data_IF_877980283971
#
_entry.id   IF_877980283971
#
_cell.length_a   1.000
_cell.length_b   1.000
_cell.length_c   1.000
_cell.angle_alpha   90.00
_cell.angle_beta   90.00
_cell.angle_gamma   90.00
#
_symmetry.space_group_name_H-M   'P 1'
#
loop_
_entity.id
_entity.type
_entity.pdbx_description
1 polymer ?
#
# COMPACT_ATOMS: atom_id res chain seq x y z
N UNK A 1 44.62 -8.48 5.25
CA UNK A 1 44.72 -7.08 5.29
C UNK A 1 43.76 -6.57 4.38
N UNK A 2 42.50 -5.80 4.43
CA UNK A 2 41.66 -4.88 3.81
C UNK A 2 40.41 -6.13 3.52
N UNK A 3 39.20 -6.28 4.88
CA UNK A 3 38.14 -6.55 4.70
C UNK A 3 37.48 -5.28 4.13
N UNK A 4 37.14 -5.41 2.50
CA UNK A 4 36.13 -4.16 2.03
C UNK A 4 34.85 -4.35 3.06
N UNK A 5 34.24 -4.00 3.76
CA UNK A 5 33.43 -3.49 4.72
C UNK A 5 32.50 -2.89 3.50
N UNK A 6 31.30 -3.33 2.48
CA UNK A 6 30.76 -2.79 1.71
C UNK A 6 29.95 -1.59 3.03
N UNK A 7 30.23 -0.53 2.98
CA UNK A 7 29.04 0.72 3.52
C UNK A 7 27.79 0.69 2.77
N UNK A 8 27.10 -0.29 3.29
CA UNK A 8 25.34 -0.58 3.21
C UNK A 8 25.30 0.73 3.32
N UNK A 9 24.88 1.94 2.33
CA UNK A 9 24.13 3.27 2.41
C UNK A 9 22.89 3.03 3.04
N UNK A 10 22.80 2.93 4.19
CA UNK A 10 21.09 2.91 4.45
C UNK A 10 20.42 3.70 3.99
N UNK A 11 20.03 4.17 3.10
CA UNK A 11 18.80 5.22 2.30
C UNK A 11 17.74 4.90 3.52
N UNK A 12 17.50 5.92 4.54
CA UNK A 12 16.53 6.18 5.66
C UNK A 12 15.35 5.99 3.95
N UNK A 13 14.50 4.86 4.08
CA UNK A 13 13.46 4.60 3.30
C UNK A 13 12.09 5.65 4.25
N UNK A 14 11.83 6.79 4.19
CA UNK A 14 10.72 7.52 4.68
C UNK A 14 9.14 6.34 4.47
N UNK A 15 8.73 6.20 6.03
CA UNK A 15 7.63 5.42 6.47
C UNK A 15 6.09 5.37 5.48
N UNK A 16 6.01 5.21 5.02
CA UNK A 16 4.32 5.17 4.36
C UNK A 16 3.66 5.62 4.37
N UNK A 17 3.20 6.74 4.00
CA UNK A 17 2.32 7.55 4.44
C UNK A 17 1.13 8.21 3.19
N UNK A 18 -0.03 8.03 3.80
CA UNK A 18 -0.91 8.87 2.53
C UNK A 18 -0.48 9.91 1.82
N UNK A 19 -0.96 10.05 0.47
CA UNK A 19 -1.21 11.82 0.00
C UNK A 19 -2.19 12.54 0.17
N UNK A 20 -2.13 13.79 0.28
CA UNK A 20 -3.25 13.94 0.39
C UNK A 20 -4.64 14.31 -0.61
N UNK A 21 -3.96 13.50 -2.06
CA UNK A 21 -5.03 13.04 -3.02
C UNK A 21 -5.49 12.05 -3.11
N UNK A 22 -5.38 10.78 -1.75
CA UNK A 22 -5.87 10.21 -1.44
C UNK A 22 -6.71 10.28 -0.39
N UNK A 23 -6.22 11.09 0.37
CA UNK A 23 -7.30 11.37 1.19
C UNK A 23 -8.64 12.00 0.85
N UNK A 24 -8.34 13.26 0.09
CA UNK A 24 -9.66 13.46 -0.95
C UNK A 24 -10.26 13.13 -1.50
N UNK A 25 -9.74 11.76 -2.08
CA UNK A 25 -10.53 10.49 -3.24
C UNK A 25 -11.30 10.01 -2.01
N UNK A 26 -10.66 9.66 -0.74
CA UNK A 26 -12.17 8.38 0.06
C UNK A 26 -12.78 9.65 1.09
N UNK A 27 -12.48 10.80 1.16
CA UNK A 27 -13.21 11.73 2.33
C UNK A 27 -14.79 11.95 1.79
N UNK A 28 -15.35 11.94 0.36
CA UNK A 28 -16.45 11.95 -0.41
C UNK A 28 -17.87 12.01 0.42
N UNK A 29 -17.56 10.17 0.94
CA UNK A 29 -19.03 9.92 1.98
C UNK A 29 -18.71 8.68 2.45
N UNK A 30 -19.80 8.47 3.45
CA UNK A 30 -19.37 7.22 4.61
C UNK A 30 -18.68 6.25 4.32
N UNK A 31 -18.59 5.99 3.08
CA UNK A 31 -18.07 4.39 2.59
C UNK A 31 -16.15 4.62 2.28
N UNK A 32 -16.41 5.52 1.97
CA UNK A 32 -15.05 6.20 1.58
C UNK A 32 -14.37 6.84 2.72
N UNK A 33 -14.66 6.98 4.09
CA UNK A 33 -14.26 7.45 5.31
C UNK A 33 -13.70 5.78 6.13
N UNK A 34 -14.65 4.39 5.79
CA UNK A 34 -14.07 3.50 6.24
C UNK A 34 -12.77 3.03 5.47
N UNK A 35 -13.38 3.35 3.96
CA UNK A 35 -12.07 3.02 3.08
C UNK A 35 -10.47 3.75 3.41
N UNK A 36 -10.87 4.59 4.00
CA UNK A 36 -9.64 5.56 4.71
C UNK A 36 -8.81 5.07 5.59
N UNK A 37 -10.09 4.36 6.39
CA UNK A 37 -9.89 4.11 7.96
C UNK A 37 -8.57 2.92 7.93
N UNK A 38 -9.08 1.65 6.64
CA UNK A 38 -8.78 0.47 6.33
C UNK A 38 -7.32 0.73 5.91
N UNK A 39 -7.31 1.47 4.98
CA UNK A 39 -6.33 1.99 4.00
C UNK A 39 -4.88 2.39 5.33
N UNK A 40 -5.41 3.61 6.19
CA UNK A 40 -4.72 3.97 7.50
C UNK A 40 -4.34 2.66 8.75
N UNK A 41 -5.26 2.03 8.35
CA UNK A 41 -4.73 0.84 9.64
C UNK A 41 -3.66 -0.52 8.37
N UNK A 42 -3.86 -0.45 7.16
CA UNK A 42 -2.75 -1.19 7.01
C UNK A 42 -1.54 -0.24 6.80
N UNK A 43 -1.29 0.63 6.52
CA UNK A 43 -0.52 1.59 6.72
C UNK A 43 0.58 1.31 8.20
N UNK A 44 -0.34 1.52 9.46
CA UNK A 44 0.26 1.39 10.68
C UNK A 44 0.37 0.50 10.96
N UNK A 45 -0.14 -1.02 10.05
CA UNK A 45 0.66 -2.29 10.33
C UNK A 45 2.32 -2.46 10.10
N UNK A 46 1.94 -1.64 8.81
CA UNK A 46 3.50 -2.03 8.00
C UNK A 46 4.80 -1.32 8.80
N UNK A 47 4.01 0.09 9.06
CA UNK A 47 5.05 1.22 9.84
C UNK A 47 5.40 0.17 11.34
N UNK A 48 4.76 -0.68 12.05
CA UNK A 48 4.75 -1.33 13.40
C UNK A 48 6.39 -1.46 13.44
N UNK A 49 6.39 -0.52 14.89
CA UNK A 49 7.60 -0.77 15.38
C UNK A 49 7.53 -1.52 16.78
N UNK A 50 8.70 -2.43 17.20
CA UNK A 50 8.75 -3.16 18.11
C UNK A 50 9.21 -2.21 19.71
N UNK A 51 9.34 -2.64 20.96
CA UNK A 51 9.53 -1.92 22.01
C UNK A 51 10.66 -1.27 22.12
N UNK A 52 11.63 -1.85 21.36
CA UNK A 52 13.06 -1.00 20.95
C UNK A 52 13.36 0.14 20.00
N UNK A 53 11.37 0.27 19.37
CA UNK A 53 11.66 1.38 18.25
C UNK A 53 12.10 0.59 16.84
N UNK A 54 12.65 -0.38 16.62
CA UNK A 54 13.03 -0.71 15.52
C UNK A 54 11.81 -1.36 14.63
N UNK A 55 11.78 -1.31 13.16
CA UNK A 55 10.88 -1.18 12.66
C UNK A 55 10.84 -2.69 11.63
N UNK A 56 9.41 -3.31 12.38
CA UNK A 56 8.89 -4.89 12.68
C UNK A 56 7.33 -4.96 11.50
N UNK A 57 7.71 -4.92 10.42
CA UNK A 57 6.01 -4.41 9.88
C UNK A 57 5.41 -5.83 10.11
N UNK A 58 4.00 -5.52 9.97
CA UNK A 58 3.03 -6.84 10.66
C UNK A 58 1.93 -6.72 9.23
N UNK A 59 1.53 -8.49 9.22
CA UNK A 59 0.61 -8.28 8.31
C UNK A 59 -0.64 -8.14 8.99
N UNK A 60 -1.78 -7.43 7.75
CA UNK A 60 -2.98 -6.59 8.13
C UNK A 60 -3.77 -7.70 7.09
N UNK A 61 -5.45 -8.05 8.39
CA UNK A 61 -6.61 -8.60 7.80
C UNK A 61 -7.74 -7.73 7.49
N UNK A 62 -8.10 -6.80 6.10
CA UNK A 62 -9.45 -6.23 6.16
C UNK A 62 -10.79 -7.57 5.94
N UNK A 63 -11.14 -7.13 7.09
CA UNK A 63 -12.78 -7.96 6.78
C UNK A 63 -14.14 -7.56 6.57
N UNK A 64 -14.18 -6.17 5.59
CA UNK A 64 -15.05 -5.27 5.53
C UNK A 64 -16.16 -6.06 4.81
N UNK A 65 -17.20 -5.83 4.74
CA UNK A 65 -18.37 -5.72 4.13
C UNK A 65 -18.60 -6.08 2.75
N UNK A 66 -18.92 -6.88 2.08
CA UNK A 66 -18.78 -6.74 0.44
C UNK A 66 -19.21 -5.85 -0.01
N UNK A 67 -19.01 -5.54 -1.14
CA UNK A 67 -19.15 -4.14 -1.37
C UNK A 67 -18.76 -2.54 -1.38
N UNK A 68 -17.96 -3.00 0.27
CA UNK A 68 -17.37 -1.70 0.17
C UNK A 68 -16.14 -1.39 -0.07
N UNK A 69 -15.59 -1.65 -1.25
CA UNK A 69 -14.91 -1.43 -2.16
C UNK A 69 -13.30 -1.92 -1.72
N UNK A 70 -13.25 -3.09 -1.04
CA UNK A 70 -12.18 -3.72 -0.97
C UNK A 70 -10.74 -3.82 -1.63
N UNK A 71 -10.79 -3.92 -2.85
CA UNK A 71 -10.13 -3.99 -4.04
C UNK A 71 -9.25 -1.87 -4.04
N UNK A 72 -10.58 -1.15 -4.17
CA UNK A 72 -9.78 0.42 -4.23
C UNK A 72 -8.87 0.62 -2.98
N UNK A 73 -8.92 0.09 -1.43
CA UNK A 73 -8.32 0.13 -0.63
C UNK A 73 -6.92 -0.95 -0.32
N UNK A 74 -6.68 -1.93 -1.22
CA UNK A 74 -5.80 -2.31 -1.56
C UNK A 74 -5.26 -1.82 -2.25
N UNK A 75 -5.52 -1.12 -3.44
CA UNK A 75 -5.10 -0.50 -4.54
C UNK A 75 -4.24 1.00 -3.95
N UNK A 76 -4.78 1.68 -3.03
CA UNK A 76 -4.75 2.68 -2.35
C UNK A 76 -3.59 2.34 -1.39
N UNK A 77 -2.96 1.31 -0.91
CA UNK A 77 -1.99 0.90 -0.19
C UNK A 77 -0.98 0.50 -1.46
N UNK A 78 -0.88 -0.23 -2.19
CA UNK A 78 -0.30 0.03 -3.28
C UNK A 78 0.45 0.79 -3.97
N UNK A 79 -0.55 2.09 -4.24
CA UNK A 79 -0.09 3.30 -4.81
C UNK A 79 0.36 4.31 -3.99
N UNK A 80 0.53 3.94 -2.41
CA UNK A 80 1.12 4.58 -1.07
C UNK A 80 2.41 3.95 -1.08
N UNK A 81 2.44 2.74 -1.59
CA UNK A 81 3.78 1.71 -0.97
C UNK A 81 4.60 2.27 -2.13
N UNK A 82 4.01 2.53 -3.69
CA UNK A 82 4.98 2.32 -4.56
C UNK A 82 5.44 4.56 -4.86
N UNK A 83 4.58 5.33 -4.07
CA UNK A 83 4.98 6.76 -3.95
C UNK A 83 6.22 6.78 -2.82
N UNK A 84 6.07 6.47 -1.66
CA UNK A 84 7.48 5.95 -0.97
C UNK A 84 8.07 5.72 -1.43
N UNK A 85 8.08 4.40 -1.89
CA UNK A 85 9.38 3.23 -2.54
C UNK A 85 9.14 3.44 -3.71
N UNK A 86 9.98 3.59 -4.98
CA UNK A 86 10.23 3.42 -6.31
C UNK A 86 10.48 2.23 -6.67
N UNK A 87 11.11 1.74 -6.29
CA UNK A 87 11.77 0.19 -6.35
C UNK A 87 10.83 -1.33 -5.81
N UNK A 88 9.63 0.04 -4.98
CA UNK A 88 9.05 -1.42 -4.43
C UNK A 88 7.97 -2.48 -5.61
N UNK A 89 8.11 -3.65 -5.58
CA UNK A 89 7.28 -4.11 -6.33
C UNK A 89 5.79 -5.09 -5.31
N UNK A 90 4.69 -5.24 -6.11
CA UNK A 90 3.73 -5.78 -5.23
C UNK A 90 3.27 -6.89 -5.59
N UNK A 91 3.16 -7.96 -5.43
CA UNK A 91 2.39 -9.23 -6.02
C UNK A 91 1.09 -9.04 -5.72
N UNK A 92 0.11 -9.09 -6.51
CA UNK A 92 -1.93 -9.14 -6.21
C UNK A 92 -1.66 -10.48 -6.81
N UNK A 93 -2.59 -11.10 -5.94
CA UNK A 93 -3.27 -12.74 -6.11
C UNK A 93 -4.81 -12.55 -5.70
N UNK A 94 -5.48 -12.78 -6.73
CA UNK A 94 -6.79 -12.59 -7.03
C UNK A 94 -7.44 -14.22 -7.43
N UNK A 95 -9.17 -14.31 -7.25
CA UNK A 95 -9.74 -15.46 -8.43
C UNK A 95 -9.59 -15.04 -10.16
N UNK A 96 -9.33 -15.98 -10.36
CA UNK A 96 -9.85 -15.62 -12.15
C UNK A 96 -10.53 -14.81 -12.45
N UNK A 97 -11.83 -14.96 -12.38
CA UNK A 97 -13.19 -13.98 -12.35
C UNK A 97 -13.30 -12.36 -11.98
N UNK A 98 -12.04 -12.49 -11.27
CA UNK A 98 -12.26 -10.83 -11.16
C UNK A 98 -10.80 -10.38 -11.11
N UNK A 99 -9.92 -10.80 -11.76
CA UNK A 99 -8.68 -10.36 -12.25
C UNK A 99 -8.87 -8.92 -13.38
N UNK A 100 -9.99 -9.38 -14.29
CA UNK A 100 -10.16 -8.27 -15.21
C UNK A 100 -11.06 -6.93 -14.52
N UNK A 101 -11.63 -7.18 -13.41
CA UNK A 101 -12.15 -6.16 -12.23
C UNK A 101 -10.79 -5.56 -11.89
N UNK A 102 -9.82 -5.67 -11.29
CA UNK A 102 -8.79 -5.27 -10.89
C UNK A 102 -8.16 -4.81 -11.50
N UNK A 103 -7.58 -5.10 -12.32
CA UNK A 103 -7.10 -4.41 -13.89
C UNK A 103 -7.58 -3.23 -13.88
N UNK A 104 -9.10 -2.90 -14.35
CA UNK A 104 -9.83 -1.96 -15.15
C UNK A 104 -9.72 -0.77 -13.49
N UNK A 105 -10.04 -1.67 -12.32
CA UNK A 105 -9.66 -0.19 -11.04
C UNK A 105 -8.74 0.37 -11.18
N UNK A 106 -7.35 -0.72 -10.91
CA UNK A 106 -5.93 0.45 -11.02
C UNK A 106 -5.77 1.07 -12.63
N UNK A 107 -6.25 0.27 -13.64
CA UNK A 107 -5.80 1.49 -14.80
C UNK A 107 -6.79 3.04 -14.97
N UNK A 108 -7.94 2.90 -13.78
CA UNK A 108 -8.82 3.91 -14.19
C UNK A 108 -8.20 5.12 -12.78
N UNK A 109 -8.36 4.52 -11.86
CA UNK A 109 -8.10 5.52 -10.54
C UNK A 109 -6.72 5.70 -10.13
N UNK A 110 -5.72 4.64 -10.07
CA UNK A 110 -4.30 4.47 -9.40
C UNK A 110 -3.17 4.49 -10.73
N UNK A 111 -2.28 5.76 -10.81
CA UNK A 111 -2.17 6.48 -11.89
C UNK A 111 -0.62 5.11 -11.68
N UNK A 112 -0.18 4.80 -10.51
CA UNK A 112 1.20 4.08 -9.91
C UNK A 112 1.14 3.19 -10.11
N UNK A 113 0.08 2.23 -10.15
CA UNK A 113 0.29 0.70 -9.44
C UNK A 113 0.55 0.17 -11.09
N UNK A 114 0.92 0.78 -12.18
CA UNK A 114 1.09 0.24 -13.62
C UNK A 114 2.25 -0.26 -13.93
N UNK A 115 3.77 -0.13 -13.59
CA UNK A 115 4.51 -0.41 -14.39
C UNK A 115 4.37 -1.63 -14.81
N UNK A 116 3.62 -2.91 -13.82
CA UNK A 116 4.08 -3.99 -14.57
C UNK A 116 2.79 -5.03 -14.13
N UNK A 117 1.93 -4.98 -14.47
CA UNK A 117 0.37 -5.65 -14.82
C UNK A 117 1.11 -6.56 -16.18
N UNK A 118 1.83 -7.18 -15.76
CA UNK A 118 1.93 -8.63 -17.19
C UNK A 118 1.23 -10.07 -17.08
#
# INVERSE_FOLDING_TARGET
>A
EDEDEDEVDSEETEDPTLSQELVQMFEKDEVGKIQLQSVQFVLDQFNHRDEDGEHVPLGAVIANEMGLGKTIVALAVVETMHKSWPMCRTLIVVPLSVCTNWINEATKKFAEVLPSIQ
#
